data_IF_607992174883
#
_entry.id   IF_607992174883
#
_cell.length_a   1.000
_cell.length_b   1.000
_cell.length_c   1.000
_cell.angle_alpha   90.00
_cell.angle_beta   90.00
_cell.angle_gamma   90.00
#
_symmetry.space_group_name_H-M   'P 1'
#
loop_
_entity.id
_entity.type
_entity.pdbx_description
1 polymer ?
#
# COMPACT_ATOMS: atom_id res chain seq x y z
N UNK A 1 2.50 -14.11 -9.58
CA UNK A 1 1.85 -14.18 -9.68
C UNK A 1 0.97 -14.45 -8.46
N UNK A 2 1.33 -16.48 -7.85
CA UNK A 2 0.25 -16.68 -6.83
C UNK A 2 0.42 -15.51 -6.18
N UNK A 3 1.40 -15.25 -5.52
CA UNK A 3 1.86 -14.61 -4.41
C UNK A 3 0.88 -13.46 -4.20
N UNK A 4 1.18 -12.57 -5.09
CA UNK A 4 0.11 -11.36 -5.80
C UNK A 4 -1.45 -11.41 -5.55
N UNK A 5 -1.87 -12.45 -5.65
CA UNK A 5 -3.27 -12.75 -5.67
C UNK A 5 -3.68 -12.73 -4.27
N UNK A 6 -2.77 -13.91 -3.46
CA UNK A 6 -3.24 -14.21 -2.15
C UNK A 6 -3.01 -12.78 -1.17
N UNK A 7 -2.03 -11.98 -1.59
CA UNK A 7 -1.55 -10.75 -1.48
C UNK A 7 -2.54 -9.96 -1.02
N UNK A 8 -3.23 -9.58 -2.30
CA UNK A 8 -4.40 -8.69 -2.76
C UNK A 8 -5.66 -9.74 -1.68
N UNK A 9 -5.71 -10.83 -2.16
CA UNK A 9 -6.74 -11.31 -1.33
C UNK A 9 -6.60 -11.38 0.68
N UNK A 10 -5.50 -11.17 0.97
CA UNK A 10 -5.01 -11.07 2.68
C UNK A 10 -5.80 -9.52 2.91
N UNK A 11 -5.09 -8.31 2.05
CA UNK A 11 -5.62 -7.21 2.05
C UNK A 11 -7.27 -6.86 2.26
N UNK A 12 -7.92 -7.74 0.95
CA UNK A 12 -9.07 -7.49 1.15
C UNK A 12 -10.14 -8.04 2.65
N UNK A 13 -10.22 -9.22 3.12
CA UNK A 13 -10.27 -9.84 4.06
C UNK A 13 -10.09 -9.08 5.17
N UNK A 14 -8.93 -8.30 5.13
CA UNK A 14 -8.65 -7.25 6.35
C UNK A 14 -9.13 -6.30 6.25
N UNK A 15 -9.47 -5.29 5.51
CA UNK A 15 -10.24 -4.62 4.58
C UNK A 15 -11.63 -4.62 4.99
N UNK A 16 -12.22 -5.62 3.97
CA UNK A 16 -13.59 -5.89 4.65
C UNK A 16 -14.20 -6.13 5.96
N UNK A 17 -13.18 -7.01 6.73
CA UNK A 17 -13.45 -7.67 8.22
C UNK A 17 -13.25 -6.30 9.56
N UNK A 18 -12.65 -5.16 8.71
CA UNK A 18 -12.18 -3.89 9.56
C UNK A 18 -13.04 -3.16 9.16
N UNK A 19 -14.13 -2.49 7.85
CA UNK A 19 -15.32 -2.31 7.71
C UNK A 19 -16.32 -2.61 8.43
N UNK A 20 -16.32 -4.23 8.61
CA UNK A 20 -17.81 -4.23 9.23
C UNK A 20 -17.89 -3.70 10.88
N UNK A 21 -16.34 -4.10 11.55
CA UNK A 21 -16.40 -3.73 12.78
C UNK A 21 -16.17 -2.60 13.26
N UNK A 22 -15.79 -1.43 11.70
CA UNK A 22 -16.40 0.35 11.88
C UNK A 22 -17.61 0.54 11.79
N UNK A 23 -18.35 0.12 11.05
CA UNK A 23 -19.58 0.46 10.02
C UNK A 23 -20.61 1.52 11.25
N UNK A 24 -20.29 1.37 12.80
CA UNK A 24 -20.76 2.23 13.68
C UNK A 24 -19.87 3.41 14.00
N UNK A 25 -18.68 3.39 13.89
CA UNK A 25 -18.33 4.42 14.26
C UNK A 25 -17.75 5.45 12.99
N UNK A 26 -17.59 5.45 11.61
CA UNK A 26 -17.67 6.16 10.81
C UNK A 26 -19.74 6.36 10.09
N UNK A 27 -20.30 6.78 10.75
CA UNK A 27 -21.87 6.85 10.63
C UNK A 27 -21.73 7.99 9.87
N UNK A 28 -20.93 9.27 10.02
CA UNK A 28 -21.14 10.29 9.43
C UNK A 28 -20.68 10.43 7.67
N UNK A 29 -19.52 9.49 7.68
CA UNK A 29 -18.49 9.91 6.60
C UNK A 29 -19.83 8.69 5.54
N UNK A 30 -19.52 9.57 4.06
CA UNK A 30 -20.11 8.68 2.79
C UNK A 30 -19.99 7.76 2.33
N UNK A 31 -19.01 7.14 2.41
CA UNK A 31 -18.18 5.71 2.14
C UNK A 31 -18.52 4.83 3.45
N UNK A 32 -19.27 5.23 4.82
CA UNK A 32 -19.07 5.01 5.84
C UNK A 32 -17.09 4.05 6.45
N UNK A 33 -16.32 4.76 6.02
CA UNK A 33 -14.98 4.41 6.18
C UNK A 33 -14.63 3.06 5.64
N UNK A 34 -15.11 2.49 4.68
CA UNK A 34 -14.24 1.41 3.79
C UNK A 34 -13.52 1.88 3.26
N UNK A 35 -13.03 2.97 2.59
CA UNK A 35 -11.52 3.28 1.86
C UNK A 35 -10.63 3.75 2.59
N UNK A 36 -10.59 3.70 4.26
CA UNK A 36 -9.38 3.33 5.04
C UNK A 36 -9.39 2.24 5.92
N UNK A 37 -10.66 1.25 5.74
CA UNK A 37 -10.74 -0.13 6.46
C UNK A 37 -9.64 -0.86 6.48
N UNK A 38 -9.01 -0.56 4.72
CA UNK A 38 -8.11 -1.50 4.33
C UNK A 38 -6.80 -0.94 5.10
N UNK A 39 -6.28 0.11 5.32
CA UNK A 39 -4.58 0.45 5.98
C UNK A 39 -5.45 0.41 7.52
N UNK A 40 -6.55 0.54 8.50
CA UNK A 40 -6.55 0.72 9.45
C UNK A 40 -6.83 -0.63 9.62
N UNK A 41 -7.05 -1.64 9.49
CA UNK A 41 -7.41 -3.06 9.75
C UNK A 41 -5.60 -3.49 9.89
N UNK A 42 -4.97 -3.45 8.86
CA UNK A 42 -3.38 -3.75 9.30
C UNK A 42 -2.98 -3.02 10.26
N UNK A 43 -2.91 -1.49 10.16
CA UNK A 43 -2.42 -0.85 11.29
C UNK A 43 -2.73 -1.56 12.41
N UNK A 44 -4.47 -2.28 12.90
CA UNK A 44 -4.35 -2.18 14.05
C UNK A 44 -4.08 -3.62 14.70
N UNK A 45 -4.13 -4.90 13.44
CA UNK A 45 -3.52 -6.35 13.31
C UNK A 45 -2.15 -5.94 13.95
N UNK A 46 -1.33 -4.78 13.66
CA UNK A 46 0.09 -5.18 13.55
C UNK A 46 0.67 -4.47 14.60
N UNK A 47 -0.13 -3.29 15.30
CA UNK A 47 -0.11 -2.45 16.76
C UNK A 47 -0.71 -3.68 17.85
N UNK A 48 -1.29 -4.17 17.34
CA UNK A 48 -1.89 -5.44 18.12
C UNK A 48 -0.60 -6.48 18.74
N UNK A 49 -0.54 -7.14 17.53
CA UNK A 49 0.39 -7.68 17.92
C UNK A 49 1.93 -7.55 17.88
N UNK A 50 2.39 -6.28 17.88
CA UNK A 50 3.57 -5.66 18.33
C UNK A 50 3.31 -5.12 19.88
N UNK A 51 2.51 -4.25 19.95
CA UNK A 51 2.20 -4.28 21.75
C UNK A 51 2.09 -5.31 22.69
N UNK A 52 1.69 -6.47 22.10
CA UNK A 52 1.79 -7.44 22.91
C UNK A 52 3.19 -8.62 23.07
N UNK A 53 3.89 -8.01 21.51
CA UNK A 53 5.07 -9.15 21.78
C UNK A 53 6.11 -7.65 22.77
N UNK A 54 6.18 -6.70 22.21
CA UNK A 54 7.13 -5.61 23.10
C UNK A 54 6.78 -5.81 24.82
N UNK A 55 5.59 -6.10 25.15
CA UNK A 55 4.87 -5.98 26.50
C UNK A 55 5.64 -7.43 27.02
N UNK A 56 5.96 -8.23 26.29
CA UNK A 56 6.61 -9.77 26.31
C UNK A 56 5.68 -10.72 26.86
N UNK A 57 4.04 -10.27 26.88
CA UNK A 57 2.86 -10.81 27.21
C UNK A 57 2.34 -12.15 26.13
N UNK A 58 2.35 -11.97 24.46
CA UNK A 58 2.27 -12.92 23.52
C UNK A 58 3.58 -12.30 22.63
N UNK A 59 3.78 -13.98 22.32
CA UNK A 59 5.39 -13.56 21.38
C UNK A 59 4.76 -13.66 20.10
N UNK A 60 5.38 -12.76 19.04
CA UNK A 60 4.66 -12.91 17.77
C UNK A 60 5.20 -13.92 16.76
N UNK A 61 4.76 -15.00 17.45
CA UNK A 61 4.98 -16.15 16.22
C UNK A 61 3.88 -16.00 15.31
N UNK A 62 4.53 -16.85 14.14
CA UNK A 62 3.42 -17.13 13.13
C UNK A 62 1.83 -17.62 13.44
N UNK A 63 1.76 -18.75 14.27
CA UNK A 63 0.63 -18.98 15.42
C UNK A 63 0.05 -18.53 15.57
N UNK A 64 0.82 -16.89 16.68
CA UNK A 64 0.29 -16.64 17.42
C UNK A 64 -0.75 -14.67 16.44
N UNK A 65 0.11 -14.51 15.11
CA UNK A 65 -0.12 -13.37 14.43
C UNK A 65 -1.43 -13.88 13.56
N UNK A 66 -1.77 -15.22 13.56
CA UNK A 66 -2.29 -15.69 12.57
C UNK A 66 -3.88 -16.28 13.49
N UNK A 67 -3.69 -16.09 14.62
CA UNK A 67 -4.73 -16.23 15.73
C UNK A 67 -5.38 -15.12 15.40
N UNK A 68 -4.60 -13.74 16.03
CA UNK A 68 -5.14 -12.63 16.10
C UNK A 68 -5.73 -12.36 14.77
N UNK A 69 -5.37 -12.58 13.68
CA UNK A 69 -6.43 -12.48 12.04
C UNK A 69 -7.12 -13.06 12.38
N UNK A 70 -7.41 -14.35 13.00
CA UNK A 70 -8.78 -14.93 12.82
C UNK A 70 -9.52 -14.36 13.62
N UNK A 71 -8.87 -14.07 15.05
CA UNK A 71 -9.49 -13.57 15.78
C UNK A 71 -10.78 -12.23 15.40
N UNK A 72 -9.81 -11.40 13.97
CA UNK A 72 -10.62 -10.34 13.35
C UNK A 72 -11.77 -10.47 12.73
N UNK A 73 -11.60 -11.46 12.13
CA UNK A 73 -12.23 -12.38 11.03
C UNK A 73 -13.63 -12.41 12.20
N UNK A 74 -13.55 -13.36 13.33
CA UNK A 74 -14.58 -13.57 13.94
C UNK A 74 -15.62 -12.41 14.32
N UNK A 75 -14.82 -11.64 15.05
CA UNK A 75 -15.12 -10.53 15.39
C UNK A 75 -16.08 -9.73 14.55
N UNK A 76 -15.69 -9.93 13.12
CA UNK A 76 -16.54 -8.65 12.24
C UNK A 76 -17.48 -9.75 11.92
N UNK A 77 -17.31 -11.28 11.70
CA UNK A 77 -18.32 -11.98 11.35
C UNK A 77 -19.69 -12.14 12.42
N UNK A 78 -19.32 -11.84 13.77
CA UNK A 78 -20.14 -11.41 15.04
C UNK A 78 -21.34 -10.36 14.67
N UNK A 79 -20.53 -9.16 14.76
CA UNK A 79 -21.04 -7.99 14.51
C UNK A 79 -21.51 -7.64 12.82
N UNK A 80 -21.21 -8.48 11.50
CA UNK A 80 -21.64 -8.49 10.68
C UNK A 80 -23.23 -9.15 10.46
N UNK A 81 -22.86 -10.39 11.41
CA UNK A 81 -24.48 -11.46 11.63
C UNK A 81 -25.44 -10.31 12.24
N UNK A 82 -25.34 -10.20 13.59
CA UNK A 82 -25.98 -8.87 14.38
C UNK A 82 -26.79 -7.78 13.76
N UNK A 83 -26.13 -7.11 13.33
CA UNK A 83 -26.31 -5.67 12.03
C UNK A 83 -26.22 -6.26 10.31
N UNK A 84 -26.80 -7.65 10.16
CA UNK A 84 -26.82 -7.97 8.69
C UNK A 84 -27.63 -6.99 7.99
N UNK A 85 -28.68 -6.26 8.48
CA UNK A 85 -29.50 -5.24 7.96
C UNK A 85 -28.74 -3.72 7.63
N UNK A 86 -28.09 -3.60 8.59
CA UNK A 86 -27.74 -2.41 8.49
C UNK A 86 -26.61 -2.13 7.51
N UNK A 87 -25.65 -3.15 7.28
CA UNK A 87 -24.87 -3.66 6.41
C UNK A 87 -25.45 -3.85 4.83
N UNK A 88 -25.97 -4.73 5.02
CA UNK A 88 -27.22 -4.67 3.57
C UNK A 88 -27.50 -3.13 3.05
N UNK A 89 -28.20 -2.34 4.23
CA UNK A 89 -28.62 -0.95 3.55
C UNK A 89 -27.39 0.26 3.55
N UNK A 90 -25.98 0.37 3.82
CA UNK A 90 -25.04 0.90 3.66
C UNK A 90 -24.30 0.34 2.81
N UNK A 91 -24.42 -0.65 2.11
CA UNK A 91 -23.62 -0.94 0.86
C UNK A 91 -24.56 -0.62 -0.16
N UNK A 92 -25.98 -0.69 0.29
CA UNK A 92 -26.97 -0.38 -1.30
C UNK A 92 -26.91 0.44 -1.19
N UNK A 93 -26.51 2.06 -0.10
CA UNK A 93 -26.42 3.38 -0.41
C UNK A 93 -25.88 4.17 -0.99
N UNK A 94 -24.26 3.65 -0.54
CA UNK A 94 -23.09 3.87 -0.79
C UNK A 94 -22.12 3.01 -1.80
N UNK A 95 -23.12 2.01 -2.71
CA UNK A 95 -22.36 1.11 -3.74
C UNK A 95 -21.53 1.98 -4.31
N UNK A 96 -21.71 2.62 -5.30
CA UNK A 96 -21.08 3.47 -5.84
C UNK A 96 -19.46 4.21 -5.26
N UNK A 97 -19.88 4.88 -4.36
CA UNK A 97 -18.34 5.52 -3.91
C UNK A 97 -17.45 3.99 -3.50
N UNK A 98 -18.47 3.13 -2.71
CA UNK A 98 -17.48 1.90 -2.42
C UNK A 98 -16.83 1.38 -3.60
N UNK A 99 -17.39 1.26 -4.67
CA UNK A 99 -16.88 0.70 -5.87
C UNK A 99 -15.87 1.45 -6.92
N UNK A 100 -15.96 2.85 -6.98
CA UNK A 100 -14.92 3.57 -7.40
C UNK A 100 -14.03 3.41 -6.82
N UNK A 101 -13.95 3.56 -5.26
CA UNK A 101 -12.49 3.42 -4.37
C UNK A 101 -12.15 2.49 -4.43
N UNK A 102 -13.24 1.19 -4.54
CA UNK A 102 -12.54 -0.12 -4.89
C UNK A 102 -11.57 -0.21 -6.25
N UNK A 103 -11.99 0.21 -7.09
CA UNK A 103 -11.48 0.11 -8.61
C UNK A 103 -10.30 0.92 -8.49
N UNK A 104 -10.29 1.98 -7.79
CA UNK A 104 -9.29 3.24 -7.92
C UNK A 104 -8.16 2.35 -6.71
N UNK A 105 -8.34 1.08 -5.90
CA UNK A 105 -7.49 0.80 -5.57
C UNK A 105 -6.78 -0.80 -6.28
N UNK A 106 -7.52 -1.37 -7.04
CA UNK A 106 -7.60 -2.61 -7.97
C UNK A 106 -6.21 -2.09 -9.45
N UNK A 107 -6.84 -1.17 -9.56
CA UNK A 107 -5.83 -0.24 -10.74
C UNK A 107 -4.56 -0.18 -10.32
N UNK A 108 -4.59 0.92 -8.61
CA UNK A 108 -3.11 0.93 -8.51
C UNK A 108 -2.33 -0.07 -8.38
N UNK A 109 -3.23 -0.96 -7.43
CA UNK A 109 -2.60 -2.25 -6.87
C UNK A 109 -2.37 -2.84 -8.52
N UNK A 110 -2.75 -3.30 -9.48
CA UNK A 110 -2.46 -3.88 -11.05
C UNK A 110 -1.57 -2.76 -11.50
N UNK A 111 -0.93 -1.66 -11.16
CA UNK A 111 -0.09 -1.11 -11.90
C UNK A 111 1.30 -1.50 -10.95
N UNK A 112 1.55 -1.17 -9.67
CA UNK A 112 2.10 -0.87 -8.87
C UNK A 112 2.77 -3.24 -8.60
N UNK A 113 1.63 -3.46 -9.49
CA UNK A 113 2.27 -5.28 -9.44
C UNK A 113 3.06 -5.45 -10.72
N UNK A 114 2.19 -5.11 -11.65
CA UNK A 114 3.27 -5.14 -13.15
C UNK A 114 4.95 -4.63 -13.29
N UNK A 115 4.56 -3.23 -12.17
CA UNK A 115 5.90 -3.12 -11.85
C UNK A 115 6.98 -3.57 -11.40
N UNK A 116 6.73 -3.71 -10.55
CA UNK A 116 7.10 -4.65 -9.29
C UNK A 116 6.99 -6.46 -9.75
N UNK A 117 6.64 -7.23 -10.77
CA UNK A 117 6.86 -8.22 -11.59
C UNK A 117 7.60 -8.47 -12.53
N UNK A 118 7.89 -7.03 -13.30
CA UNK A 118 8.85 -6.95 -14.74
C UNK A 118 10.31 -6.40 -13.74
N UNK A 119 10.34 -6.02 -12.66
CA UNK A 119 11.49 -5.87 -11.82
C UNK A 119 11.56 -5.56 -10.48
N UNK A 120 11.49 -7.23 -10.28
CA UNK A 120 11.18 -7.52 -8.52
C UNK A 120 12.76 -7.60 -7.70
N UNK A 121 13.87 -7.00 -8.21
CA UNK A 121 15.46 -6.54 -7.86
C UNK A 121 15.06 -6.24 -6.50
N UNK A 122 16.13 -6.49 -5.53
CA UNK A 122 16.23 -6.36 -3.93
C UNK A 122 17.50 -5.85 -3.94
N UNK A 123 17.91 -4.60 -5.35
CA UNK A 123 19.60 -4.34 -5.25
C UNK A 123 19.69 -3.03 -5.53
N UNK A 124 19.16 -2.05 -5.38
CA UNK A 124 19.35 -0.86 -5.60
C UNK A 124 19.25 0.05 -4.46
N UNK A 125 20.29 0.70 -4.45
CA UNK A 125 20.28 1.86 -3.14
C UNK A 125 19.80 1.17 -1.48
N UNK A 126 18.99 1.66 -1.29
CA UNK A 126 18.54 1.40 0.74
C UNK A 126 17.79 0.32 0.33
N UNK A 127 17.22 -0.39 -0.83
CA UNK A 127 16.46 -1.20 -0.53
C UNK A 127 16.87 -3.04 -0.32
N UNK A 128 18.19 -3.33 0.15
CA UNK A 128 19.11 -3.82 0.40
C UNK A 128 18.67 -4.18 2.19
N UNK A 129 19.14 -2.80 2.78
CA UNK A 129 18.93 -2.48 3.91
C UNK A 129 17.32 -2.39 4.30
N UNK A 130 16.47 -2.16 3.61
CA UNK A 130 15.15 -2.44 3.96
C UNK A 130 14.28 -3.73 3.98
N UNK A 131 15.41 -4.54 2.98
CA UNK A 131 14.74 -5.70 3.50
C UNK A 131 15.53 -6.75 4.78
N UNK A 132 16.41 -6.40 5.08
CA UNK A 132 16.99 -6.79 5.65
C UNK A 132 16.55 -6.73 7.19
N UNK A 133 15.71 -5.43 7.39
CA UNK A 133 14.85 -4.56 8.45
C UNK A 133 13.55 -5.26 8.09
N UNK A 134 12.61 -5.69 6.91
CA UNK A 134 11.97 -6.64 7.17
C UNK A 134 11.85 -7.92 7.30
N UNK A 135 13.62 -8.48 7.33
CA UNK A 135 13.46 -10.02 7.52
C UNK A 135 13.36 -10.07 9.07
N UNK A 136 14.41 -9.26 9.54
CA UNK A 136 14.66 -9.00 11.27
C UNK A 136 13.19 -9.12 11.85
N UNK A 137 12.41 -8.16 11.05
CA UNK A 137 10.88 -7.85 11.40
C UNK A 137 10.02 -8.79 11.91
N UNK A 138 9.96 -9.91 10.49
CA UNK A 138 9.09 -10.89 9.94
C UNK A 138 9.88 -12.54 10.83
N UNK A 139 11.23 -12.15 11.28
CA UNK A 139 11.80 -13.27 11.88
C UNK A 139 11.82 -13.31 13.55
N UNK A 140 11.87 -11.91 13.86
CA UNK A 140 11.41 -11.87 15.56
C UNK A 140 10.48 -12.29 16.14
N UNK A 141 10.22 -13.00 17.25
CA UNK A 141 9.04 -13.44 18.09
C UNK A 141 8.93 -12.41 19.39
N UNK A 142 9.68 -10.87 19.55
CA UNK A 142 9.90 -10.29 20.61
C UNK A 142 9.60 -9.04 20.02
N UNK A 143 9.06 -7.99 20.68
CA UNK A 143 8.63 -6.43 19.95
C UNK A 143 10.25 -6.21 19.40
N UNK A 144 11.42 -6.71 19.60
CA UNK A 144 13.17 -6.50 20.09
C UNK A 144 13.20 -7.06 18.59
N UNK A 145 13.47 -6.93 16.75
CA UNK A 145 14.31 -7.29 15.91
C UNK A 145 15.76 -6.76 16.25
N UNK A 146 16.41 -8.12 16.01
CA UNK A 146 18.12 -7.57 15.96
C UNK A 146 18.53 -6.83 14.56
N UNK A 147 19.50 -6.27 15.23
CA UNK A 147 19.90 -5.29 13.71
C UNK A 147 20.78 -5.85 13.10
N UNK A 148 20.52 -6.02 11.76
CA UNK A 148 21.16 -7.27 11.16
C UNK A 148 22.88 -6.51 10.91
N UNK A 149 23.20 -5.34 10.30
CA UNK A 149 24.18 -4.86 10.87
C UNK A 149 25.36 -4.23 12.15
N UNK A 150 24.37 -4.33 13.59
CA UNK A 150 24.97 -4.51 14.69
C UNK A 150 24.88 -5.67 15.27
N UNK A 151 25.45 -6.57 15.49
CA UNK A 151 25.83 -8.11 15.80
C UNK A 151 25.20 -7.78 17.22
N UNK A 152 23.97 -8.29 17.90
CA UNK A 152 23.77 -8.96 19.61
C UNK A 152 22.62 -7.35 19.70
N UNK A 153 22.87 -6.58 19.29
CA UNK A 153 21.89 -5.49 19.28
C UNK A 153 20.47 -5.40 18.34
N UNK A 154 19.47 -4.83 18.91
CA UNK A 154 18.32 -4.19 18.46
C UNK A 154 18.01 -3.27 17.19
N UNK A 155 17.73 -2.79 16.48
CA UNK A 155 17.41 -2.01 15.48
C UNK A 155 17.08 -0.68 15.96
N UNK A 156 17.60 0.32 15.84
CA UNK A 156 17.80 1.96 16.55
C UNK A 156 16.95 2.92 15.68
N UNK A 157 16.28 2.16 14.52
CA UNK A 157 15.63 3.09 13.71
C UNK A 157 14.15 2.67 13.92
N UNK A 158 13.39 3.78 12.86
CA UNK A 158 11.96 3.68 13.31
C UNK A 158 11.65 1.97 12.62
N UNK A 159 11.33 0.80 13.37
CA UNK A 159 11.03 -0.45 12.23
C UNK A 159 9.37 -0.84 12.16
N UNK A 160 8.69 0.10 12.88
CA UNK A 160 7.35 -0.16 12.98
C UNK A 160 6.55 -0.44 11.24
N UNK A 161 7.05 0.17 10.51
CA UNK A 161 6.50 0.20 8.85
C UNK A 161 6.99 -1.35 8.43
N UNK A 162 8.12 -1.70 8.85
CA UNK A 162 8.59 -3.06 8.37
C UNK A 162 8.24 -4.51 9.76
N UNK A 163 7.54 -3.74 10.46
CA UNK A 163 6.92 -4.86 11.27
C UNK A 163 5.54 -4.72 10.81
N UNK A 164 4.66 -4.23 10.22
CA UNK A 164 3.35 -3.94 9.54
C UNK A 164 3.80 -5.31 8.41
N UNK A 165 4.74 -4.59 7.84
CA UNK A 165 4.27 -6.10 6.58
C UNK A 165 5.09 -7.36 6.76
N UNK A 166 5.89 -7.35 7.80
CA UNK A 166 6.51 -8.30 8.41
C UNK A 166 5.16 -9.36 9.08
N UNK A 167 4.24 -8.78 10.14
CA UNK A 167 3.34 -9.36 10.26
C UNK A 167 1.93 -10.03 9.06
N UNK A 168 2.17 -9.01 7.72
CA UNK A 168 0.88 -9.55 6.75
C UNK A 168 1.92 -10.94 6.35
N UNK A 169 3.60 -10.94 6.16
CA UNK A 169 4.30 -12.40 5.93
C UNK A 169 3.93 -13.11 6.68
N UNK A 170 3.51 -13.19 7.97
CA UNK A 170 3.31 -13.80 9.05
C UNK A 170 2.47 -15.09 8.58
N UNK A 171 0.78 -14.15 8.83
CA UNK A 171 -0.18 -14.45 8.20
C UNK A 171 -0.44 -15.37 7.22
N UNK A 172 -0.15 -14.69 5.78
CA UNK A 172 0.16 -15.07 4.53
C UNK A 172 0.93 -16.24 4.06
N UNK A 173 2.48 -16.93 5.02
CA UNK A 173 3.21 -17.20 5.00
C UNK A 173 4.08 -17.30 3.33
N UNK A 174 3.70 -16.21 2.80
CA UNK A 174 4.39 -15.69 1.86
C UNK A 174 6.13 -15.43 2.47
N UNK A 175 7.33 -15.84 1.31
CA UNK A 175 8.42 -15.17 1.85
C UNK A 175 9.06 -13.87 1.78
N UNK A 176 9.13 -13.31 2.55
CA UNK A 176 9.97 -11.85 3.01
C UNK A 176 10.44 -10.83 1.27
N UNK A 177 11.12 -11.98 0.52
CA UNK A 177 11.71 -11.68 -0.56
C UNK A 177 10.58 -11.12 -1.82
N UNK A 178 8.98 -11.65 -1.66
CA UNK A 178 8.11 -11.40 -2.07
C UNK A 178 7.05 -10.80 -1.52
N UNK A 179 7.35 -10.48 -0.23
CA UNK A 179 6.35 -9.87 1.23
C UNK A 179 6.91 -8.10 0.48
N UNK A 180 8.25 -8.02 0.71
CA UNK A 180 8.73 -6.58 0.38
C UNK A 180 8.32 -6.45 -1.07
N UNK A 181 8.39 -6.99 -1.86
CA UNK A 181 7.75 -5.90 -3.25
C UNK A 181 6.44 -5.87 -3.41
N UNK A 182 5.58 -6.89 -2.61
CA UNK A 182 4.18 -6.64 -2.69
C UNK A 182 3.63 -5.79 -1.65
N UNK A 183 4.72 -5.23 -0.49
CA UNK A 183 4.08 -3.97 0.54
C UNK A 183 4.48 -3.15 -0.76
N UNK A 184 5.46 -2.92 -1.31
CA UNK A 184 5.64 -1.27 -2.27
C UNK A 184 4.56 -1.27 -3.42
N UNK A 185 3.47 -2.56 -3.32
CA UNK A 185 2.66 -2.46 -4.44
C UNK A 185 1.20 -2.36 -3.56
N UNK A 186 0.95 -2.49 -2.21
CA UNK A 186 0.12 -2.39 -1.37
C UNK A 186 0.05 -0.72 -0.83
N UNK A 187 1.34 -0.24 -0.23
CA UNK A 187 1.14 1.24 -0.49
C UNK A 187 0.76 2.37 -1.29
N UNK A 188 1.18 2.18 -2.21
CA UNK A 188 0.85 3.15 -3.47
C UNK A 188 -1.18 2.61 -3.48
N UNK A 189 -1.22 1.27 -3.83
CA UNK A 189 -2.79 1.15 -3.90
C UNK A 189 -3.91 2.03 -3.23
N UNK A 190 -3.55 1.44 -1.33
CA UNK A 190 -4.32 1.91 -0.17
C UNK A 190 -3.78 3.44 -0.20
N UNK A 191 -3.27 4.13 -0.28
CA UNK A 191 -3.05 5.87 -0.28
C UNK A 191 -3.79 5.99 -2.11
N UNK A 192 -4.07 5.67 -3.12
CA UNK A 192 -4.58 5.98 -4.09
C UNK A 192 -6.17 5.84 -3.52
N UNK A 193 -6.75 4.98 -3.07
CA UNK A 193 -7.84 4.75 -2.42
C UNK A 193 -8.30 5.54 -1.75
N UNK A 194 -7.94 5.62 -0.74
CA UNK A 194 -7.86 6.65 0.13
C UNK A 194 -8.24 7.84 0.15
N UNK A 195 -7.04 8.63 -0.60
CA UNK A 195 -7.11 9.97 -1.34
C UNK A 195 -8.30 10.24 -1.97
N UNK A 196 -8.69 9.26 -3.37
CA UNK A 196 -9.94 9.20 -3.78
C UNK A 196 -11.13 9.38 -3.15
N UNK A 197 -11.45 8.84 -2.11
CA UNK A 197 -12.38 8.70 -0.95
C UNK A 197 -12.37 10.38 -0.51
N UNK A 198 -11.55 10.57 0.32
CA UNK A 198 -11.24 11.72 0.65
C UNK A 198 -11.65 13.17 0.25
N UNK A 199 -11.23 12.72 -0.74
CA UNK A 199 -11.33 14.12 -2.30
C UNK A 199 -12.97 13.97 -2.51
N UNK A 200 -13.53 12.48 -2.61
CA UNK A 200 -14.90 12.59 -2.80
C UNK A 200 -15.84 12.93 -1.77
N UNK A 201 -15.24 12.70 -0.63
CA UNK A 201 -16.18 13.18 0.44
C UNK A 201 -15.92 14.85 0.42
N UNK A 202 -14.83 15.41 0.18
CA UNK A 202 -15.02 16.81 0.45
C UNK A 202 -15.59 17.71 -0.48
N UNK A 203 -15.88 17.16 -1.84
CA UNK A 203 -16.81 17.32 -2.60
C UNK A 203 -18.10 17.16 -2.85
N UNK A 204 -18.40 16.15 -1.56
CA UNK A 204 -19.72 15.95 -1.59
C UNK A 204 -20.50 15.38 -2.40
N UNK A 205 -19.63 13.88 -2.66
CA UNK A 205 -19.93 12.99 -3.80
C UNK A 205 -21.77 12.70 -3.79
N UNK A 206 -22.22 12.65 -4.41
CA UNK A 206 -24.04 12.89 -4.93
C UNK A 206 -24.23 11.01 -4.42
N UNK A 207 -25.46 10.34 -3.89
CA UNK A 207 -25.31 9.36 -3.66
C UNK A 207 -26.19 9.03 -4.54
N UNK A 208 -26.85 9.39 -5.62
CA UNK A 208 -27.99 9.23 -6.34
C UNK A 208 -27.47 9.04 -7.93
N UNK A 209 -26.54 9.65 -7.83
CA UNK A 209 -25.52 9.71 -9.48
C UNK A 209 -24.32 9.71 -9.57
N UNK A 210 -23.18 9.34 -10.67
CA UNK A 210 -22.01 9.87 -10.85
C UNK A 210 -21.77 10.90 -11.31
N UNK A 211 -20.88 11.51 -10.47
CA UNK A 211 -20.71 13.09 -10.53
C UNK A 211 -19.34 13.16 -11.57
N UNK A 212 -18.98 13.22 -12.85
CA UNK A 212 -17.81 13.22 -13.41
C UNK A 212 -16.75 14.28 -12.80
N UNK A 213 -17.42 15.04 -12.19
CA UNK A 213 -16.46 16.51 -11.88
C UNK A 213 -15.71 15.89 -10.72
N UNK A 214 -16.46 15.53 -9.81
CA UNK A 214 -16.18 14.74 -8.70
C UNK A 214 -15.37 13.44 -8.58
N UNK A 215 -15.55 13.15 -9.57
CA UNK A 215 -14.46 11.53 -9.95
C UNK A 215 -13.56 12.73 -10.36
N UNK A 216 -13.58 13.19 -11.30
CA UNK A 216 -12.12 13.32 -12.09
C UNK A 216 -11.39 14.05 -10.78
N UNK A 217 -11.75 15.24 -10.42
CA UNK A 217 -10.57 15.51 -9.12
C UNK A 217 -10.13 14.46 -8.14
N UNK A 218 -11.09 13.85 -8.13
CA UNK A 218 -10.49 12.39 -7.20
C UNK A 218 -9.70 11.47 -7.82
N UNK A 219 -9.99 11.04 -8.48
CA UNK A 219 -9.07 10.47 -9.89
C UNK A 219 -7.65 11.23 -9.55
N UNK A 220 -7.80 13.06 -10.50
CA UNK A 220 -6.12 13.32 -10.45
C UNK A 220 -5.73 13.72 -9.04
N UNK A 221 -6.46 13.66 -8.01
CA UNK A 221 -5.64 14.07 -6.54
C UNK A 221 -4.78 12.40 -6.46
N UNK A 222 -6.08 11.53 -6.88
CA UNK A 222 -4.94 10.07 -6.22
C UNK A 222 -4.13 10.13 -7.12
N UNK A 223 -3.92 10.33 -8.65
CA UNK A 223 -2.47 9.96 -9.12
C UNK A 223 -1.52 11.32 -8.96
N UNK A 224 -2.06 12.63 -8.60
CA UNK A 224 -0.71 13.32 -7.98
C UNK A 224 -0.44 12.86 -6.55
N UNK A 225 -1.19 12.37 -6.16
CA UNK A 225 -0.34 11.35 -4.56
C UNK A 225 0.19 10.33 -4.71
N UNK A 226 -0.29 10.01 -5.76
CA UNK A 226 1.03 8.24 -6.30
C UNK A 226 2.33 8.46 -7.15
N UNK A 227 1.72 9.78 -8.63
CA UNK A 227 3.07 9.50 -9.12
C UNK A 227 3.74 11.15 -9.26
N UNK A 228 3.36 11.93 -8.45
CA UNK A 228 3.91 13.41 -8.83
C UNK A 228 5.47 12.63 -7.78
N UNK A 229 5.71 12.48 -6.82
CA UNK A 229 6.89 11.93 -6.56
C UNK A 229 8.25 11.21 -7.60
N UNK A 230 7.99 10.52 -8.81
CA UNK A 230 7.90 9.60 -9.74
C UNK A 230 8.32 10.43 -11.07
N UNK A 231 8.64 11.47 -11.36
CA UNK A 231 8.47 11.53 -12.56
C UNK A 231 9.45 12.07 -12.90
N UNK A 232 10.88 11.61 -12.18
CA UNK A 232 11.94 11.30 -13.30
C UNK A 232 12.17 10.46 -13.91
N UNK A 233 11.43 9.84 -13.77
CA UNK A 233 11.46 8.00 -15.12
C UNK A 233 10.62 8.34 -16.04
N UNK A 234 9.27 9.29 -16.02
CA UNK A 234 9.16 10.23 -17.19
C UNK A 234 9.78 11.39 -17.88
N UNK A 235 10.55 11.41 -17.54
CA UNK A 235 11.90 12.55 -17.89
C UNK A 235 12.81 12.19 -19.04
N UNK A 236 13.21 11.12 -18.04
CA UNK A 236 13.68 10.23 -18.60
C UNK A 236 13.73 9.38 -20.22
N UNK A 237 12.07 9.05 -19.83
CA UNK A 237 11.61 8.21 -21.27
C UNK A 237 11.29 9.79 -22.37
N UNK A 238 11.29 10.49 -22.16
CA UNK A 238 11.69 11.80 -23.05
C UNK A 238 12.77 11.85 -23.54
N UNK A 239 13.97 11.99 -22.58
CA UNK A 239 15.35 12.34 -22.95
C UNK A 239 15.91 11.53 -23.82
N UNK A 240 15.42 9.83 -23.53
CA UNK A 240 15.85 8.85 -24.02
C UNK A 240 15.51 8.52 -26.14
N UNK A 241 14.37 9.16 -25.80
CA UNK A 241 13.60 9.97 -27.21
C UNK A 241 13.81 11.07 -27.86
N UNK A 242 14.86 11.74 -27.47
CA UNK A 242 15.26 13.03 -28.01
C UNK A 242 14.18 13.80 -28.22
N UNK A 243 12.61 14.14 -26.85
CA UNK A 243 12.37 15.02 -26.67
C UNK A 243 12.60 16.26 -25.94
N UNK A 244 12.69 17.50 -26.14
CA UNK A 244 13.35 18.38 -25.20
C UNK A 244 14.38 19.08 -25.65
N UNK A 245 14.00 20.25 -25.86
CA UNK A 245 15.25 21.66 -26.09
C UNK A 245 16.34 21.24 -25.02
N UNK A 246 17.69 21.64 -25.25
CA UNK A 246 18.71 21.99 -24.51
C UNK A 246 18.26 22.90 -23.23
N UNK A 247 17.14 23.91 -23.57
CA UNK A 247 17.08 25.03 -22.79
C UNK A 247 16.17 24.31 -21.95
N UNK A 248 15.23 23.31 -22.30
CA UNK A 248 14.44 22.70 -20.89
C UNK A 248 15.13 21.81 -20.59
N UNK A 249 16.37 20.87 -20.54
CA UNK A 249 16.63 20.36 -20.04
C UNK A 249 17.36 20.58 -18.75
N UNK A 250 18.07 21.71 -19.02
CA UNK A 250 19.16 23.15 -18.26
C UNK A 250 17.97 23.20 -17.28
N UNK A 251 17.12 24.26 -17.76
CA UNK A 251 15.98 24.12 -16.32
C UNK A 251 15.78 22.98 -15.72
N UNK A 252 14.87 21.93 -16.20
CA UNK A 252 14.76 20.68 -15.20
C UNK A 252 15.87 20.75 -14.04
N UNK A 253 17.46 20.84 -14.55
CA UNK A 253 18.14 20.52 -13.97
C UNK A 253 18.52 19.43 -13.00
N UNK A 254 18.34 18.03 -13.85
CA UNK A 254 18.20 17.23 -13.02
C UNK A 254 19.89 16.66 -13.46
N UNK A 255 20.36 16.32 -12.20
CA UNK A 255 21.90 15.51 -12.41
C UNK A 255 21.99 14.55 -13.21
N UNK A 256 23.07 14.41 -14.25
CA UNK A 256 22.88 13.44 -15.34
C UNK A 256 21.85 13.59 -16.30
N UNK A 257 21.26 14.57 -16.24
CA UNK A 257 19.76 14.86 -17.42
C UNK A 257 19.86 16.30 -18.38
N UNK A 258 21.15 16.79 -17.81
CA UNK A 258 21.06 18.34 -18.02
C UNK A 258 21.49 18.91 -19.61
N UNK A 259 21.46 17.87 -20.63
CA UNK A 259 21.75 17.29 -21.92
C UNK A 259 20.90 16.88 -22.43
N UNK A 260 20.29 17.08 -24.08
CA UNK A 260 19.00 15.98 -24.43
C UNK A 260 20.25 14.83 -25.34
N UNK A 261 19.39 13.66 -25.35
CA UNK A 261 20.39 12.37 -26.12
C UNK A 261 20.35 12.83 -28.08
N UNK A 262 21.49 12.70 -28.36
CA UNK A 262 21.58 12.98 -29.92
C UNK A 262 21.17 11.77 -30.94
N UNK A 263 21.51 10.71 -29.97
CA UNK A 263 21.22 9.15 -30.67
C UNK A 263 19.82 8.37 -29.74
N UNK A 264 18.88 8.50 -30.14
CA UNK A 264 17.60 7.51 -29.68
C UNK A 264 17.99 6.33 -29.16
N UNK A 265 17.60 5.57 -28.06
CA UNK A 265 18.00 4.58 -27.70
C UNK A 265 16.86 3.04 -28.10
N UNK A 266 16.94 2.18 -28.98
CA UNK A 266 16.22 1.12 -29.05
C UNK A 266 15.37 0.24 -27.61
N UNK A 267 15.31 0.89 -26.61
CA UNK A 267 14.70 0.76 -25.45
C UNK A 267 13.12 1.46 -24.73
N UNK A 268 12.50 0.73 -24.75
CA UNK A 268 11.42 1.07 -23.82
C UNK A 268 11.74 1.60 -22.76
N UNK A 269 12.84 1.76 -21.94
CA UNK A 269 13.34 2.21 -20.82
C UNK A 269 14.80 2.81 -20.94
N UNK A 270 15.18 3.55 -20.17
CA UNK A 270 16.74 4.32 -19.97
C UNK A 270 17.90 3.16 -19.43
N UNK A 271 18.83 2.88 -20.33
CA UNK A 271 19.96 1.53 -20.14
C UNK A 271 21.17 2.50 -19.50
N UNK A 272 21.00 3.76 -18.86
CA UNK A 272 22.46 4.35 -18.73
C UNK A 272 22.56 4.00 -17.48
N UNK A 273 23.98 4.20 -17.22
CA UNK A 273 24.07 3.64 -15.47
C UNK A 273 23.30 5.01 -14.43
N UNK A 274 22.39 4.72 -13.68
CA UNK A 274 22.60 6.02 -12.65
C UNK A 274 23.21 5.64 -11.39
N UNK A 275 23.66 6.55 -10.58
CA UNK A 275 24.21 6.62 -9.57
C UNK A 275 23.90 8.34 -9.12
#
# INVERSE_FOLDING_TARGET
MLYGITWLLLIEVVGFATFVIFLSIFRTIPDKGYSISKPLGIICLSLATWLLSISEIIPATEIATILFFIGLIICSLIIGTIRVNTLKQVVKNNWRIISLTELTFLLTYLIFFCIRYLDPGINHTEQPMDFAFLNASARTITGQPLDPWFHGDTISYYYFGYWIFGTLSKISLIPTVATYNLSLVAIPAMTASSIFALTSIFLKFPRLKFDFLTISCSVFASLTAVFMGNLQGFLEFFRINSIGSSSFWQRVCIDGMQNPVINTIDSWRPTEFWW
#
